data_IF_034875151515
#
_entry.id   IF_034875151515
#
_cell.length_a   1.000
_cell.length_b   1.000
_cell.length_c   1.000
_cell.angle_alpha   90.00
_cell.angle_beta   90.00
_cell.angle_gamma   90.00
#
_symmetry.space_group_name_H-M   'P 1'
#
loop_
_entity.id
_entity.type
_entity.pdbx_description
1 polymer ?
#
# COMPACT_ATOMS: atom_id res chain seq x y z
N UNK A 1 13.34 79.88 -48.59
CA UNK A 1 13.17 79.73 -46.93
C UNK A 1 12.79 78.30 -46.56
N UNK A 2 14.06 77.64 -46.50
CA UNK A 2 13.98 76.61 -45.63
C UNK A 2 14.75 75.90 -43.77
N UNK A 3 13.86 76.10 -43.18
CA UNK A 3 14.15 75.36 -41.79
C UNK A 3 14.52 74.39 -41.60
N UNK A 4 15.85 74.43 -41.59
CA UNK A 4 16.94 73.50 -40.81
C UNK A 4 16.30 72.55 -39.43
N UNK A 5 15.91 71.27 -39.47
CA UNK A 5 15.59 71.14 -38.30
C UNK A 5 16.66 69.99 -37.72
N UNK A 6 17.71 70.88 -36.25
CA UNK A 6 18.40 70.31 -35.85
C UNK A 6 17.97 69.15 -35.05
N UNK A 7 18.34 67.93 -35.31
CA UNK A 7 18.28 66.50 -34.83
C UNK A 7 18.98 66.57 -33.53
N UNK A 8 18.95 67.00 -32.28
CA UNK A 8 19.22 66.88 -31.33
C UNK A 8 19.86 65.03 -31.27
N UNK A 9 21.20 65.23 -30.84
CA UNK A 9 21.84 63.82 -30.68
C UNK A 9 21.47 63.71 -28.83
N UNK A 10 21.11 62.76 -29.11
CA UNK A 10 21.38 62.15 -27.20
C UNK A 10 22.41 60.97 -27.12
N UNK A 11 23.05 62.23 -26.26
CA UNK A 11 24.69 61.81 -26.08
C UNK A 11 24.60 60.29 -25.16
N UNK A 12 24.99 59.16 -25.67
CA UNK A 12 25.14 58.28 -25.28
C UNK A 12 26.28 58.66 -24.35
N UNK A 13 25.78 58.49 -22.82
CA UNK A 13 26.14 58.72 -21.60
C UNK A 13 26.99 57.17 -21.44
N UNK A 14 28.05 56.55 -21.66
CA UNK A 14 28.68 55.40 -21.11
C UNK A 14 28.16 54.84 -19.74
N UNK A 15 28.14 53.85 -19.54
CA UNK A 15 27.88 53.28 -17.90
C UNK A 15 28.59 53.76 -17.06
N UNK A 16 28.75 54.14 -15.99
CA UNK A 16 30.25 54.58 -14.75
C UNK A 16 30.59 52.75 -14.38
N UNK A 17 31.53 52.68 -14.02
CA UNK A 17 31.92 51.01 -13.22
C UNK A 17 31.06 50.70 -12.27
N UNK A 18 30.35 52.09 -11.27
CA UNK A 18 29.31 51.62 -10.36
C UNK A 18 28.27 51.65 -11.09
N UNK A 19 27.38 51.74 -11.72
CA UNK A 19 26.04 51.63 -12.82
C UNK A 19 26.16 50.17 -12.84
N UNK A 20 27.59 49.49 -13.64
CA UNK A 20 27.69 48.52 -13.69
C UNK A 20 27.20 47.31 -13.12
N UNK A 21 28.01 47.84 -11.95
CA UNK A 21 28.29 46.44 -10.36
C UNK A 21 26.75 46.41 -9.58
N UNK A 22 26.28 47.57 -9.20
CA UNK A 22 24.86 47.50 -9.22
C UNK A 22 23.84 47.25 -9.97
N UNK A 23 24.07 46.88 -11.33
CA UNK A 23 22.90 46.41 -12.09
C UNK A 23 23.80 45.13 -11.93
N UNK A 24 24.56 44.35 -12.09
CA UNK A 24 25.18 43.15 -11.68
C UNK A 24 24.30 42.52 -10.23
N UNK A 25 24.59 43.28 -9.76
CA UNK A 25 24.14 42.79 -7.79
C UNK A 25 22.53 42.82 -7.75
N UNK A 26 21.94 43.31 -8.90
CA UNK A 26 20.13 43.56 -8.33
C UNK A 26 20.31 42.62 -9.76
N UNK A 27 20.90 41.84 -10.55
CA UNK A 27 20.51 40.73 -11.55
C UNK A 27 20.40 39.50 -10.57
N UNK A 28 21.79 39.36 -10.48
CA UNK A 28 22.31 38.30 -9.61
C UNK A 28 21.23 38.03 -8.36
N UNK A 29 20.49 39.19 -7.61
CA UNK A 29 19.48 38.64 -6.59
C UNK A 29 18.15 38.43 -7.17
N UNK A 30 17.65 39.17 -8.64
CA UNK A 30 16.82 38.60 -8.99
C UNK A 30 16.60 37.26 -10.06
N UNK A 31 18.01 36.61 -10.28
CA UNK A 31 18.10 35.50 -10.70
C UNK A 31 17.95 34.13 -9.56
N UNK A 32 18.67 34.73 -8.48
CA UNK A 32 18.55 33.84 -7.12
C UNK A 32 16.83 33.68 -6.86
N UNK A 33 16.15 34.79 -6.73
CA UNK A 33 15.16 34.87 -6.23
C UNK A 33 14.23 34.60 -7.29
N UNK A 34 13.96 34.12 -8.73
CA UNK A 34 13.33 33.13 -9.81
C UNK A 34 14.18 32.03 -9.60
N UNK A 35 15.05 31.62 -9.07
CA UNK A 35 15.43 30.04 -9.04
C UNK A 35 14.87 29.65 -7.72
N UNK A 36 14.98 30.32 -6.79
CA UNK A 36 14.44 29.75 -5.42
C UNK A 36 12.51 29.63 -5.46
N UNK A 37 11.96 30.55 -6.25
CA UNK A 37 10.72 30.41 -6.79
C UNK A 37 10.48 29.02 -7.66
N UNK A 38 11.39 28.72 -8.85
CA UNK A 38 11.05 27.52 -9.12
C UNK A 38 11.70 26.13 -8.35
N UNK A 39 12.59 26.08 -7.84
CA UNK A 39 12.63 25.10 -7.18
C UNK A 39 11.14 24.49 -5.60
N UNK A 40 11.23 25.43 -5.40
CA UNK A 40 9.58 25.76 -4.31
C UNK A 40 8.69 25.42 -5.36
N UNK A 41 8.26 25.49 -6.16
CA UNK A 41 7.13 25.11 -7.10
C UNK A 41 7.36 23.57 -8.07
N UNK A 42 8.52 23.69 -8.24
CA UNK A 42 9.24 22.02 -8.43
C UNK A 42 8.97 21.51 -7.15
N UNK A 43 9.13 21.28 -6.06
CA UNK A 43 8.85 20.20 -4.70
C UNK A 43 7.85 20.82 -4.59
N UNK A 44 6.78 21.56 -5.03
CA UNK A 44 5.30 21.40 -4.42
C UNK A 44 4.33 20.37 -5.10
N UNK A 45 5.00 20.60 -7.10
CA UNK A 45 4.32 19.65 -7.97
C UNK A 45 4.72 18.56 -7.59
N UNK A 46 5.99 18.15 -7.36
CA UNK A 46 6.14 16.82 -6.62
C UNK A 46 5.57 16.10 -5.26
N UNK A 47 5.58 16.96 -4.77
CA UNK A 47 4.73 16.28 -3.59
C UNK A 47 3.66 16.02 -3.57
N UNK A 48 2.95 16.92 -4.52
CA UNK A 48 1.45 16.57 -4.93
C UNK A 48 1.25 15.41 -5.95
N UNK A 49 1.98 15.18 -6.60
CA UNK A 49 2.46 13.50 -7.92
C UNK A 49 2.45 12.48 -6.76
N UNK A 50 3.18 12.97 -5.67
CA UNK A 50 3.78 11.33 -4.66
C UNK A 50 2.76 10.86 -3.84
N UNK A 51 1.82 12.12 -3.32
CA UNK A 51 0.45 12.01 -2.69
C UNK A 51 -0.22 11.11 -3.48
N UNK A 52 -0.77 11.24 -4.73
CA UNK A 52 -1.98 11.10 -5.36
C UNK A 52 -1.22 9.55 -5.69
N UNK A 53 -0.14 9.30 -6.17
CA UNK A 53 0.56 7.90 -6.55
C UNK A 53 0.27 6.92 -4.83
N UNK A 54 0.70 7.68 -3.56
CA UNK A 54 0.29 6.74 -2.77
C UNK A 54 -1.20 6.36 -2.35
N UNK A 55 -2.47 7.37 -2.64
CA UNK A 55 -3.56 7.49 -2.49
C UNK A 55 -4.06 5.89 -3.56
N UNK A 56 -3.84 6.01 -4.65
CA UNK A 56 -3.97 5.78 -5.45
C UNK A 56 -3.56 3.73 -5.30
N UNK A 57 -2.76 4.05 -5.14
CA UNK A 57 -1.98 2.83 -4.19
C UNK A 57 -3.30 2.05 -2.60
N UNK A 58 -2.56 3.02 -2.06
CA UNK A 58 -4.28 2.81 -1.20
C UNK A 58 -5.08 2.69 -1.62
N UNK A 59 -5.98 2.79 -2.28
CA UNK A 59 -7.32 2.24 -2.74
C UNK A 59 -7.48 1.18 -3.57
N UNK A 60 -6.47 0.95 -4.51
CA UNK A 60 -5.87 -0.27 -5.09
C UNK A 60 -6.01 -1.58 -4.06
N UNK A 61 -5.20 -1.51 -3.14
CA UNK A 61 -4.87 -2.22 -2.07
C UNK A 61 -6.30 -2.81 -1.21
N UNK A 62 -6.91 -1.09 -0.97
CA UNK A 62 -8.33 -1.41 -0.18
C UNK A 62 -9.24 -1.98 -0.90
N UNK A 63 -9.32 -2.34 -2.26
CA UNK A 63 -10.32 -2.84 -3.19
C UNK A 63 -10.04 -4.49 -3.50
N UNK A 64 -8.33 -4.64 -3.57
CA UNK A 64 -8.24 -6.10 -3.53
C UNK A 64 -8.25 -6.76 -1.98
N UNK A 65 -7.76 -5.74 -0.95
CA UNK A 65 -8.20 -6.88 0.22
C UNK A 65 -9.56 -6.60 0.33
N UNK A 66 -10.21 -6.02 -0.03
CA UNK A 66 -11.98 -5.80 0.27
C UNK A 66 -12.06 -7.31 -0.48
N UNK A 67 -11.95 -7.37 -1.82
CA UNK A 67 -12.63 -8.76 -2.09
C UNK A 67 -12.11 -10.17 -1.70
N UNK A 68 -11.08 -9.94 -0.70
CA UNK A 68 -11.09 -11.20 0.40
C UNK A 68 -11.59 -11.20 1.77
N UNK A 69 -11.63 -10.22 2.09
CA UNK A 69 -12.41 -9.75 3.23
C UNK A 69 -14.13 -9.50 3.11
N UNK A 70 -14.20 -8.89 2.46
CA UNK A 70 -15.88 -8.73 2.03
C UNK A 70 -16.90 -10.07 2.21
N UNK A 71 -15.51 -10.96 1.59
CA UNK A 71 -16.38 -12.26 1.15
C UNK A 71 -16.17 -13.46 2.89
N UNK A 72 -15.61 -12.98 3.26
CA UNK A 72 -14.83 -13.56 4.27
C UNK A 72 -16.13 -13.91 5.36
N UNK A 73 -15.81 -15.34 6.04
CA UNK A 73 -16.99 -15.55 6.59
C UNK A 73 -16.30 -15.11 8.37
N UNK A 74 -15.43 -15.06 8.57
CA UNK A 74 -14.85 -15.27 9.97
C UNK A 74 -12.60 -14.63 9.92
N UNK A 75 -12.64 -14.12 10.44
CA UNK A 75 -11.06 -14.26 11.04
C UNK A 75 -11.03 -15.80 11.78
N UNK A 76 -9.89 -16.33 11.44
CA UNK A 76 -9.31 -17.31 11.97
C UNK A 76 -8.50 -17.60 13.01
N UNK A 77 -7.57 -16.47 12.66
CA UNK A 77 -5.93 -16.21 13.71
C UNK A 77 -5.81 -15.44 13.59
N UNK A 78 -5.41 -14.72 14.78
CA UNK A 78 -4.48 -13.25 14.49
C UNK A 78 -3.62 -13.61 15.57
N UNK A 79 -2.15 -13.48 14.45
CA UNK A 79 -1.00 -13.45 14.87
C UNK A 79 0.35 -12.49 14.81
N UNK A 80 -0.13 -11.53 15.60
CA UNK A 80 0.40 -9.96 15.38
C UNK A 80 2.31 -10.51 15.67
N UNK A 81 2.73 -11.65 15.94
CA UNK A 81 4.01 -12.00 16.68
C UNK A 81 4.75 -12.47 14.99
N UNK A 82 3.78 -12.99 14.52
CA UNK A 82 4.55 -13.24 12.63
C UNK A 82 3.40 -12.39 11.43
N UNK A 83 3.23 -10.75 11.98
CA UNK A 83 2.74 -9.94 11.20
C UNK A 83 1.43 -10.43 10.37
N UNK A 84 0.76 -11.64 10.68
CA UNK A 84 -0.47 -12.63 9.81
C UNK A 84 -1.80 -12.69 10.57
N UNK A 85 -2.54 -12.66 9.38
CA UNK A 85 -4.01 -12.52 9.85
C UNK A 85 -4.44 -14.17 8.92
N UNK A 86 -5.26 -14.79 9.59
CA UNK A 86 -5.53 -15.76 8.41
C UNK A 86 -6.90 -15.86 8.95
N UNK A 87 -7.76 -15.77 7.71
CA UNK A 87 -9.44 -15.24 7.11
C UNK A 87 -9.97 -16.67 6.58
N UNK A 88 -11.46 -17.19 6.78
CA UNK A 88 -11.73 -18.11 6.21
C UNK A 88 -12.59 -17.21 5.10
N UNK A 89 -12.97 -18.27 4.27
CA UNK A 89 -13.54 -17.20 3.15
C UNK A 89 -14.55 -17.92 2.51
N UNK A 90 -15.20 -19.59 2.58
CA UNK A 90 -16.17 -19.96 2.16
C UNK A 90 -16.23 -21.33 3.24
N UNK A 91 -17.21 -21.67 2.93
CA UNK A 91 -18.14 -23.45 3.51
C UNK A 91 -17.91 -24.02 2.48
N UNK A 92 -17.34 -25.15 1.88
CA UNK A 92 -17.73 -25.85 0.49
C UNK A 92 -17.86 -27.22 0.79
N UNK A 93 -16.73 -27.72 1.46
CA UNK A 93 -16.24 -29.00 1.15
C UNK A 93 -16.61 -29.82 2.43
N UNK A 94 -16.65 -28.93 3.69
CA UNK A 94 -16.38 -29.60 4.81
C UNK A 94 -17.84 -28.88 5.56
N UNK A 95 -18.94 -28.73 5.83
CA UNK A 95 -19.58 -28.05 6.39
C UNK A 95 -19.33 -27.75 7.63
N UNK A 96 -19.25 -26.36 8.00
CA UNK A 96 -18.62 -25.89 9.41
C UNK A 96 -17.59 -26.27 10.05
N UNK A 97 -16.70 -26.70 9.08
CA UNK A 97 -14.82 -27.26 9.35
C UNK A 97 -14.06 -26.51 8.26
N UNK A 98 -12.71 -25.99 8.59
CA UNK A 98 -11.90 -25.19 7.61
C UNK A 98 -11.23 -26.45 6.74
N UNK A 99 -11.37 -26.11 5.84
CA UNK A 99 -10.45 -26.63 4.94
C UNK A 99 -8.88 -26.07 3.71
N UNK A 100 -8.06 -27.04 3.77
CA UNK A 100 -6.82 -26.15 3.58
C UNK A 100 -7.10 -25.48 2.38
N UNK A 101 -7.93 -25.62 1.31
CA UNK A 101 -8.19 -24.34 -0.07
C UNK A 101 -9.15 -23.45 0.81
N UNK A 102 -9.69 -23.12 1.47
CA UNK A 102 -10.93 -22.35 1.68
C UNK A 102 -10.22 -20.97 2.91
N UNK A 103 -8.92 -21.22 3.28
CA UNK A 103 -8.72 -19.77 4.37
C UNK A 103 -7.39 -19.52 4.13
N UNK A 104 -7.11 -17.88 3.53
CA UNK A 104 -6.40 -17.41 3.46
C UNK A 104 -5.73 -16.71 4.40
N UNK A 105 -3.75 -16.39 3.88
CA UNK A 105 -3.67 -15.59 5.02
C UNK A 105 -3.13 -14.77 4.66
N UNK A 106 -3.35 -13.43 4.85
CA UNK A 106 -2.58 -12.08 4.91
C UNK A 106 -1.74 -12.11 6.14
N UNK A 107 -0.04 -11.87 4.92
CA UNK A 107 1.12 -11.71 5.01
C UNK A 107 1.35 -10.22 5.25
N UNK A 108 2.13 -9.42 6.20
CA UNK A 108 2.68 -8.52 5.76
C UNK A 108 4.27 -9.04 6.35
N UNK A 109 5.17 -8.72 5.44
CA UNK A 109 6.57 -8.50 5.32
C UNK A 109 7.20 -7.19 5.63
N UNK A 110 7.74 -7.02 6.79
CA UNK A 110 8.47 -5.54 7.01
C UNK A 110 9.44 -5.39 6.50
N UNK A 111 10.04 -6.70 5.77
CA UNK A 111 11.54 -6.17 5.28
C UNK A 111 11.19 -5.79 3.76
N UNK A 112 10.28 -6.91 3.11
CA UNK A 112 10.31 -6.02 1.43
C UNK A 112 9.28 -5.12 1.40
N UNK A 113 8.76 -4.75 2.76
CA UNK A 113 7.80 -3.61 2.50
C UNK A 113 6.18 -4.48 1.56
N UNK A 114 6.12 -5.75 1.94
CA UNK A 114 5.07 -5.91 1.04
C UNK A 114 3.70 -6.85 1.29
N UNK A 115 2.76 -6.30 1.50
CA UNK A 115 1.09 -6.99 2.36
C UNK A 115 0.72 -8.08 0.91
N UNK A 116 0.52 -8.98 1.90
CA UNK A 116 0.40 -10.25 0.40
C UNK A 116 -0.87 -11.26 1.20
N UNK A 117 -1.51 -12.14 0.29
CA UNK A 117 -2.25 -13.18 0.52
C UNK A 117 -1.82 -14.18 0.05
N UNK A 118 -1.82 -15.31 0.73
CA UNK A 118 -1.29 -16.39 0.37
C UNK A 118 -2.64 -17.79 0.61
N UNK A 119 -2.42 -18.42 0.07
CA UNK A 119 -3.49 -19.57 -0.13
C UNK A 119 -2.83 -20.57 -0.49
N UNK A 120 -3.58 -21.92 -0.17
CA UNK A 120 -3.16 -23.60 -0.55
C UNK A 120 -3.36 -23.35 -1.90
N UNK A 121 -2.89 -24.19 -2.56
CA UNK A 121 -2.90 -24.02 -4.45
C UNK A 121 -2.34 -25.64 -4.91
N UNK A 122 -2.91 -26.83 -4.55
CA UNK A 122 -2.45 -28.09 -5.37
C UNK A 122 -1.82 -27.77 -6.43
N UNK A 123 -0.87 -28.76 -6.98
CA UNK A 123 -0.27 -28.68 -8.14
C UNK A 123 -1.11 -29.21 -9.16
N UNK A 124 -1.35 -28.48 -10.57
CA UNK A 124 -2.20 -28.91 -11.64
C UNK A 124 -2.18 -30.10 -11.83
N UNK A 125 -1.03 -30.82 -11.91
CA UNK A 125 -0.97 -32.10 -12.45
C UNK A 125 -1.73 -33.44 -11.36
N UNK A 126 -2.18 -32.95 -10.35
CA UNK A 126 -3.46 -33.37 -9.65
C UNK A 126 -4.13 -33.78 -9.71
N UNK A 127 -5.00 -35.47 -9.48
CA UNK A 127 -5.74 -35.36 -10.27
C UNK A 127 -6.88 -34.90 -9.22
N UNK A 128 -8.45 -34.42 -9.12
CA UNK A 128 -9.52 -33.97 -8.50
C UNK A 128 -9.22 -34.72 -7.52
N UNK A 129 -9.73 -36.48 -7.14
CA UNK A 129 -8.94 -36.91 -6.33
C UNK A 129 -7.94 -36.90 -5.20
N UNK A 130 -7.03 -36.74 -5.91
CA UNK A 130 -6.31 -36.46 -4.65
C UNK A 130 -6.08 -35.00 -3.94
N UNK A 131 -6.85 -34.18 -4.42
CA UNK A 131 -6.75 -33.02 -4.56
C UNK A 131 -8.09 -32.80 -3.07
N UNK A 132 -8.69 -33.74 -3.34
CA UNK A 132 -9.83 -33.69 -2.79
C UNK A 132 -9.32 -34.58 -1.02
N UNK A 133 -8.54 -35.86 -1.23
CA UNK A 133 -7.72 -36.11 -0.18
C UNK A 133 -6.98 -35.32 0.92
N UNK A 134 -6.01 -34.73 0.27
CA UNK A 134 -5.22 -33.40 0.48
C UNK A 134 -5.79 -32.55 0.86
N UNK A 135 -7.37 -31.96 0.89
CA UNK A 135 -7.80 -31.27 1.40
C UNK A 135 -8.65 -31.48 2.64
N UNK A 136 -8.01 -31.66 3.76
CA UNK A 136 -8.22 -31.97 4.96
C UNK A 136 -8.81 -30.98 5.94
N UNK A 137 -10.18 -31.16 6.18
CA UNK A 137 -10.40 -30.43 7.48
C UNK A 137 -10.16 -30.30 8.49
N UNK A 138 -9.41 -28.94 9.20
CA UNK A 138 -8.70 -28.63 10.25
C UNK A 138 -10.24 -28.32 11.36
N UNK A 139 -9.50 -28.55 12.14
CA UNK A 139 -10.08 -27.86 13.73
C UNK A 139 -10.13 -26.48 13.87
N UNK A 140 -11.25 -25.79 14.44
CA UNK A 140 -10.77 -24.57 14.92
C UNK A 140 -9.81 -23.95 16.09
N UNK A 141 -9.23 -25.26 16.86
CA UNK A 141 -7.99 -24.86 17.99
C UNK A 141 -6.42 -24.82 16.88
N UNK A 142 -6.77 -25.04 15.64
CA UNK A 142 -5.99 -25.04 14.73
C UNK A 142 -4.86 -24.03 14.99
N UNK A 143 -3.59 -24.22 14.52
CA UNK A 143 -2.56 -22.73 14.03
C UNK A 143 -2.70 -22.58 12.66
N UNK A 144 -3.79 -22.15 11.99
CA UNK A 144 -3.91 -21.88 10.54
C UNK A 144 -2.52 -21.02 10.08
N UNK A 145 -1.82 -20.15 10.70
CA UNK A 145 -0.56 -19.47 10.07
C UNK A 145 0.50 -20.44 9.99
N UNK A 146 0.51 -21.53 10.92
CA UNK A 146 1.93 -22.83 11.36
C UNK A 146 1.32 -23.99 10.19
N UNK A 147 0.03 -24.15 9.72
CA UNK A 147 -0.71 -25.10 8.63
C UNK A 147 -0.04 -23.96 7.16
N UNK A 148 -0.34 -23.30 7.10
CA UNK A 148 0.28 -22.17 6.11
C UNK A 148 1.53 -22.26 5.56
N UNK A 149 2.14 -21.93 6.20
CA UNK A 149 3.94 -22.27 6.45
C UNK A 149 4.10 -23.50 6.03
N UNK A 150 3.40 -24.73 6.60
CA UNK A 150 4.18 -25.89 6.35
C UNK A 150 3.64 -26.20 4.62
N UNK A 151 2.67 -25.89 4.43
CA UNK A 151 1.90 -25.86 2.77
C UNK A 151 3.00 -24.97 2.05
N UNK A 152 3.54 -24.02 2.43
CA UNK A 152 4.49 -23.19 1.96
C UNK A 152 5.66 -24.22 1.76
N UNK A 153 6.28 -24.65 2.67
CA UNK A 153 7.88 -25.73 2.72
C UNK A 153 7.34 -26.25 1.48
N UNK A 154 6.20 -27.25 1.15
CA UNK A 154 5.32 -28.11 0.47
C UNK A 154 5.93 -27.29 -0.89
N UNK A 155 5.76 -26.74 -1.22
CA UNK A 155 5.20 -25.94 -2.35
C UNK A 155 3.95 -25.65 -2.78
N UNK A 156 3.03 -25.82 -1.97
CA UNK A 156 1.32 -25.96 -2.20
C UNK A 156 0.75 -25.13 -2.09
N UNK A 157 1.50 -23.57 -2.07
CA UNK A 157 0.86 -22.10 -2.32
C UNK A 157 1.25 -21.62 -3.53
N UNK A 158 0.49 -20.37 -3.07
CA UNK A 158 0.50 -19.30 -3.93
C UNK A 158 0.44 -18.11 -3.75
N UNK A 159 1.14 -17.20 -3.88
CA UNK A 159 1.20 -15.96 -3.33
C UNK A 159 1.16 -14.66 -3.88
N UNK A 160 -0.45 -13.99 -3.33
CA UNK A 160 -0.27 -12.45 -4.56
C UNK A 160 0.00 -11.46 -3.49
N UNK A 161 1.16 -10.55 -4.07
CA UNK A 161 1.06 -9.25 -3.51
C UNK A 161 -0.29 -8.44 -3.79
N UNK A 162 -1.02 -7.57 -2.75
CA UNK A 162 -1.84 -6.69 -2.62
C UNK A 162 -1.31 -5.56 -2.74
N UNK A 163 0.34 -4.82 -2.11
CA UNK A 163 0.22 -3.68 -2.31
C UNK A 163 1.89 -3.94 -1.60
N UNK A 164 2.77 -2.81 -2.36
CA UNK A 164 3.86 -2.60 -1.82
C UNK A 164 4.05 -1.59 -1.12
N UNK A 165 5.54 -0.97 -0.69
CA UNK A 165 5.79 -0.14 -0.13
C UNK A 165 4.96 0.09 1.39
N UNK A 166 4.71 -0.89 1.92
CA UNK A 166 3.72 -0.86 3.57
C UNK A 166 5.04 -1.24 4.33
N UNK A 167 5.39 -0.02 5.48
CA UNK A 167 6.70 -0.08 6.18
C UNK A 167 5.61 -0.36 7.06
N UNK A 168 4.52 -0.19 7.86
CA UNK A 168 4.13 -1.06 9.69
C UNK A 168 2.58 -1.32 8.56
N UNK A 169 2.05 -2.18 9.26
CA UNK A 169 0.84 -3.06 9.01
C UNK A 169 0.16 -3.45 10.40
N UNK A 170 -0.57 -3.07 11.13
CA UNK A 170 -1.48 -3.32 12.58
C UNK A 170 -2.70 -4.19 12.28
N UNK A 171 -3.10 -5.23 12.40
CA UNK A 171 -4.40 -5.56 12.61
C UNK A 171 -4.84 -5.13 13.84
N UNK A 172 -6.76 -5.34 13.96
CA UNK A 172 -7.15 -5.29 15.16
C UNK A 172 -8.66 -5.49 15.07
N UNK A 173 -8.71 -6.37 15.18
CA UNK A 173 -10.32 -7.31 15.36
C UNK A 173 -11.59 -6.48 16.82
N UNK A 174 -12.52 -6.96 16.39
CA UNK A 174 -13.35 -6.51 17.27
C UNK A 174 -13.72 -7.47 18.59
N UNK A 175 -13.12 -8.46 18.81
CA UNK A 175 -13.40 -9.47 19.57
C UNK A 175 -12.50 -10.12 19.35
N UNK A 176 -12.35 -10.95 20.99
CA UNK A 176 -11.55 -12.23 20.98
C UNK A 176 -12.31 -13.40 21.59
N UNK A 177 -12.32 -14.30 20.58
CA UNK A 177 -11.19 -15.06 20.41
C UNK A 177 -11.21 -14.46 18.73
N UNK A 178 -10.57 -14.91 17.89
CA UNK A 178 -10.18 -13.94 16.57
C UNK A 178 -11.72 -13.96 15.40
N UNK A 179 -12.30 -15.65 15.51
CA UNK A 179 -13.60 -16.23 15.43
C UNK A 179 -14.49 -15.32 15.32
N UNK A 180 -14.68 -14.81 17.08
CA UNK A 180 -15.82 -14.00 17.00
C UNK A 180 -15.63 -12.89 16.43
N UNK A 181 -15.05 -12.02 15.87
CA UNK A 181 -14.28 -10.43 15.46
C UNK A 181 -15.34 -10.84 14.14
N UNK A 182 -16.80 -9.74 14.27
CA UNK A 182 -17.64 -9.06 13.12
C UNK A 182 -16.56 -7.96 12.01
N UNK A 183 -15.10 -7.53 13.10
CA UNK A 183 -14.96 -6.66 11.95
C UNK A 183 -13.64 -7.01 12.34
N UNK A 184 -12.53 -6.37 11.25
CA UNK A 184 -11.49 -6.10 11.18
C UNK A 184 -10.95 -4.83 10.94
N UNK A 185 -10.22 -4.02 11.37
CA UNK A 185 -9.26 -3.07 10.79
C UNK A 185 -7.67 -3.44 10.26
N UNK A 186 -7.30 -2.58 9.48
CA UNK A 186 -5.49 -2.63 9.29
C UNK A 186 -5.53 -0.87 9.43
N UNK A 187 -4.74 -0.92 10.23
CA UNK A 187 -3.87 0.39 9.95
C UNK A 187 -2.51 0.29 9.46
N UNK A 188 -2.07 1.23 8.70
CA UNK A 188 -0.69 0.67 7.98
C UNK A 188 -0.38 2.05 7.72
N UNK A 189 1.34 1.77 7.57
CA UNK A 189 1.89 3.50 6.54
C UNK A 189 2.38 3.34 5.76
N UNK A 190 1.96 3.74 4.39
CA UNK A 190 2.78 3.69 3.25
C UNK A 190 3.93 4.75 3.24
N UNK A 191 4.93 4.00 2.38
CA UNK A 191 5.97 4.70 1.99
C UNK A 191 5.73 5.21 0.70
N UNK A 192 5.95 6.98 1.01
CA UNK A 192 5.98 7.86 -0.45
C UNK A 192 7.54 7.67 -1.26
N UNK A 193 8.29 7.61 -0.41
CA UNK A 193 9.84 8.00 -0.50
C UNK A 193 10.18 7.11 0.99
N UNK A 194 11.80 7.29 1.12
CA UNK A 194 12.39 6.76 1.73
C UNK A 194 12.42 7.31 3.07
N UNK A 195 11.82 8.77 3.24
CA UNK A 195 11.43 9.19 4.38
C UNK A 195 10.21 10.16 4.75
N UNK A 196 9.46 10.08 3.16
CA UNK A 196 7.67 10.16 4.14
C UNK A 196 6.95 9.15 3.50
N UNK A 197 5.93 8.79 4.72
CA UNK A 197 5.24 8.12 4.75
C UNK A 197 3.66 8.93 4.57
N UNK A 198 2.39 8.00 4.04
CA UNK A 198 1.10 8.26 4.20
C UNK A 198 0.61 7.15 5.74
N UNK A 199 -0.35 7.37 6.34
CA UNK A 199 -0.76 6.71 6.80
C UNK A 199 -2.28 6.19 6.30
N UNK A 200 -3.00 5.01 6.28
CA UNK A 200 -4.00 4.46 5.88
C UNK A 200 -4.60 3.62 6.99
N UNK A 201 -6.46 3.30 6.68
CA UNK A 201 -6.67 3.01 7.78
C UNK A 201 -7.96 2.11 6.79
N UNK A 202 -7.94 1.07 6.79
CA UNK A 202 -9.01 0.30 5.84
C UNK A 202 -9.64 -0.78 7.12
N UNK A 203 -10.87 -0.49 7.07
CA UNK A 203 -12.31 -1.26 8.03
C UNK A 203 -12.36 -2.12 7.24
N UNK A 204 -12.93 -3.29 7.89
CA UNK A 204 -13.99 -4.59 6.84
C UNK A 204 -14.82 -5.35 7.64
N UNK A 205 -16.24 -5.48 8.18
CA UNK A 205 -17.05 -6.19 7.96
C UNK A 205 -16.86 -7.49 7.73
N UNK A 206 -17.45 -8.45 8.64
CA UNK A 206 -17.42 -9.75 8.00
C UNK A 206 -19.22 -10.03 7.92
N UNK A 207 -19.95 -9.64 6.64
CA UNK A 207 -21.04 -9.41 6.22
C UNK A 207 -21.98 -11.11 6.53
N UNK A 208 -21.64 -12.06 6.25
CA UNK A 208 -22.23 -13.14 6.33
C UNK A 208 -21.40 -13.98 7.63
N UNK A 209 -21.05 -13.44 8.77
CA UNK A 209 -20.24 -13.59 9.98
C UNK A 209 -20.71 -15.22 10.21
N UNK A 210 -19.74 -16.63 10.27
CA UNK A 210 -20.23 -17.46 10.68
C UNK A 210 -18.74 -18.20 10.87
N UNK A 211 -18.66 -18.20 12.26
CA UNK A 211 -17.32 -19.43 12.93
C UNK A 211 -17.41 -20.66 12.65
N UNK A 212 -16.14 -21.36 12.18
CA UNK A 212 -16.17 -22.91 12.06
C UNK A 212 -17.18 -23.54 13.60
N UNK A 213 -17.58 -24.49 12.99
CA UNK A 213 -18.43 -25.38 14.11
C UNK A 213 -17.69 -26.34 15.25
N UNK A 214 -16.09 -26.47 14.49
CA UNK A 214 -15.37 -27.80 14.79
C UNK A 214 -13.91 -27.08 14.85
#
# INVERSE_FOLDING_TARGET
MSAARTNARRGARGMTLIELTLALIVTAMMGLAIASMMAMVGSVAQTDRDGRSVMLRAHAGQTRLGVYMGHALCALQHAPERHALAVWLHDKNAPGAVNLTEFRVVWHDPVSGSLSVERVAFPDHWSEMMKEQADVPLAKTTDFVSVMQTQRSLGFTKTTTLLDNVWTAQWTLSAAPAQDAHRVRLAMTLGVDEERSVPALFAFGFAGHKPPAQ
#
